data_IF_247440076330
#
_entry.id   IF_247440076330
#
_cell.length_a   1.000
_cell.length_b   1.000
_cell.length_c   1.000
_cell.angle_alpha   90.00
_cell.angle_beta   90.00
_cell.angle_gamma   90.00
#
_symmetry.space_group_name_H-M   'P 1'
#
loop_
_entity.id
_entity.type
_entity.pdbx_description
1 polymer ?
#
# COMPACT_ATOMS: atom_id res chain seq x y z
N UNK A 1 8.83 11.46 -25.68
CA UNK A 1 7.79 10.92 -26.08
C UNK A 1 6.58 11.41 -25.38
N UNK A 2 5.64 12.29 -25.08
CA UNK A 2 4.76 12.48 -23.56
C UNK A 2 4.08 11.77 -23.81
N UNK A 3 3.67 10.80 -22.94
CA UNK A 3 2.21 10.21 -22.81
C UNK A 3 1.24 10.63 -22.92
N UNK A 4 -0.39 10.01 -23.60
CA UNK A 4 -1.29 10.95 -23.44
C UNK A 4 -2.37 11.33 -22.38
N UNK A 5 -1.27 10.40 -21.12
CA UNK A 5 -1.92 10.39 -19.56
C UNK A 5 -2.71 12.05 -19.38
N UNK A 6 -1.99 12.77 -20.11
CA UNK A 6 -1.66 14.59 -19.35
C UNK A 6 -3.18 15.26 -20.36
N UNK A 7 -3.89 14.89 -20.64
CA UNK A 7 -5.43 15.22 -21.64
C UNK A 7 -6.93 14.46 -20.23
N UNK A 8 -6.71 13.89 -19.21
CA UNK A 8 -7.95 13.68 -18.33
C UNK A 8 -7.35 14.52 -17.00
N UNK A 9 -8.19 15.34 -16.84
CA UNK A 9 -8.48 16.63 -15.74
C UNK A 9 -9.28 15.59 -14.45
N UNK A 10 -9.45 14.12 -14.63
CA UNK A 10 -10.36 13.77 -13.95
C UNK A 10 -9.78 12.79 -13.44
N UNK A 11 -9.84 12.24 -12.21
CA UNK A 11 -9.08 10.31 -11.88
C UNK A 11 -10.47 9.81 -11.09
N UNK A 12 -10.38 8.56 -11.62
CA UNK A 12 -11.59 7.58 -11.61
C UNK A 12 -11.51 6.56 -10.86
N UNK A 13 -11.67 6.50 -9.55
CA UNK A 13 -11.33 5.76 -8.28
C UNK A 13 -12.09 4.18 -8.63
N UNK A 14 -12.13 2.90 -7.97
CA UNK A 14 -12.29 1.67 -8.09
C UNK A 14 -14.44 1.96 -7.52
N UNK A 15 -13.96 2.89 -6.66
CA UNK A 15 -15.80 3.46 -6.03
C UNK A 15 -16.39 4.17 -7.00
N UNK A 16 -15.95 5.52 -7.55
CA UNK A 16 -16.21 5.95 -8.35
C UNK A 16 -17.02 5.26 -9.84
N UNK A 17 -16.37 4.74 -10.26
CA UNK A 17 -16.28 3.21 -11.19
C UNK A 17 -17.43 2.25 -10.92
N UNK A 18 -18.01 1.88 -9.63
CA UNK A 18 -19.01 1.36 -8.95
C UNK A 18 -20.02 2.22 -8.87
N UNK A 19 -19.75 3.58 -8.14
CA UNK A 19 -21.31 4.48 -8.30
C UNK A 19 -21.42 4.80 -9.65
N UNK A 20 -20.79 4.77 -10.61
CA UNK A 20 -21.35 5.22 -11.93
C UNK A 20 -22.11 4.02 -12.57
N UNK A 21 -21.37 2.83 -12.38
CA UNK A 21 -22.25 1.74 -13.11
C UNK A 21 -23.11 1.54 -11.94
N UNK A 22 -23.63 1.64 -11.24
CA UNK A 22 -24.80 1.93 -10.07
C UNK A 22 -26.03 3.08 -10.18
N UNK A 23 -25.51 3.84 -10.57
CA UNK A 23 -26.34 5.01 -10.87
C UNK A 23 -27.00 5.14 -12.51
N UNK A 24 -25.82 4.51 -13.65
CA UNK A 24 -26.07 4.31 -14.46
C UNK A 24 -27.58 3.20 -14.40
N UNK A 25 -26.84 1.90 -13.87
CA UNK A 25 -28.58 0.94 -13.77
C UNK A 25 -29.56 1.29 -13.48
N UNK A 26 -29.69 2.49 -12.53
CA UNK A 26 -30.93 2.91 -12.42
C UNK A 26 -31.13 4.04 -13.68
N UNK A 27 -30.69 4.75 -14.37
CA UNK A 27 -30.73 5.73 -15.43
C UNK A 27 -30.74 5.01 -16.83
N UNK A 28 -32.15 4.18 -16.91
CA UNK A 28 -32.28 3.49 -18.34
C UNK A 28 -32.39 4.62 -19.88
N UNK A 29 -32.46 5.82 -19.61
CA UNK A 29 -32.24 6.49 -20.69
C UNK A 29 -30.57 6.81 -21.20
N UNK A 30 -29.87 6.27 -20.38
CA UNK A 30 -28.21 6.34 -21.06
C UNK A 30 -27.90 4.98 -21.55
N UNK A 31 -28.57 3.84 -21.02
CA UNK A 31 -28.32 2.34 -21.61
C UNK A 31 -29.61 1.31 -22.30
N UNK A 32 -30.71 1.73 -22.30
CA UNK A 32 -31.75 0.55 -22.49
C UNK A 32 -32.72 1.22 -23.87
N UNK A 33 -32.01 0.43 -25.09
CA UNK A 33 -32.78 0.96 -25.91
C UNK A 33 -34.33 1.23 -26.22
N UNK A 34 -35.04 0.44 -25.19
CA UNK A 34 -36.32 0.68 -25.23
C UNK A 34 -36.61 1.34 -24.20
N UNK A 35 -36.12 2.60 -23.60
CA UNK A 35 -36.29 3.62 -23.05
C UNK A 35 -37.30 4.63 -23.77
N UNK A 36 -37.77 5.39 -23.74
CA UNK A 36 -38.32 6.27 -24.30
C UNK A 36 -37.56 7.84 -25.21
N UNK A 37 -37.16 8.25 -23.98
CA UNK A 37 -35.43 9.26 -24.00
C UNK A 37 -34.56 8.63 -24.43
N UNK A 38 -33.98 7.27 -24.55
CA UNK A 38 -32.68 6.88 -24.99
C UNK A 38 -32.45 7.33 -26.56
N UNK A 39 -33.15 8.27 -27.41
CA UNK A 39 -32.71 8.82 -28.66
C UNK A 39 -32.27 9.89 -27.84
N UNK A 40 -32.68 10.43 -27.04
CA UNK A 40 -32.13 11.84 -27.38
C UNK A 40 -30.97 12.49 -26.09
N UNK A 41 -29.88 12.98 -27.71
CA UNK A 41 -28.65 13.57 -26.61
C UNK A 41 -28.67 14.11 -25.37
N UNK A 42 -29.51 15.21 -25.59
CA UNK A 42 -29.82 16.29 -24.27
C UNK A 42 -30.02 15.09 -23.18
N UNK A 43 -31.13 14.57 -23.26
CA UNK A 43 -31.74 13.89 -21.67
C UNK A 43 -30.43 12.60 -21.57
N UNK A 44 -29.46 12.24 -22.13
CA UNK A 44 -28.03 11.47 -21.89
C UNK A 44 -27.33 12.51 -21.23
N UNK A 45 -27.11 13.61 -21.98
CA UNK A 45 -26.16 14.67 -21.46
C UNK A 45 -26.06 14.96 -19.87
N UNK A 46 -27.81 15.52 -19.53
CA UNK A 46 -28.36 15.45 -18.63
C UNK A 46 -27.76 14.84 -17.38
N UNK A 47 -28.15 13.57 -17.71
CA UNK A 47 -28.13 12.68 -16.61
C UNK A 47 -26.61 12.48 -16.40
N UNK A 48 -25.98 12.12 -17.70
CA UNK A 48 -24.04 12.56 -17.36
C UNK A 48 -23.98 13.99 -16.39
N UNK A 49 -24.33 14.75 -16.61
CA UNK A 49 -24.02 16.42 -15.61
C UNK A 49 -24.75 16.11 -14.12
N UNK A 50 -25.64 15.35 -14.09
CA UNK A 50 -26.49 14.51 -12.66
C UNK A 50 -25.82 13.71 -11.83
N UNK A 51 -24.63 13.24 -12.80
CA UNK A 51 -23.52 12.10 -11.66
C UNK A 51 -22.61 13.05 -11.80
N UNK A 52 -22.14 14.38 -12.23
CA UNK A 52 -20.92 14.92 -12.02
C UNK A 52 -21.05 16.10 -10.90
N UNK A 53 -22.28 16.62 -10.94
CA UNK A 53 -22.70 17.53 -10.04
C UNK A 53 -22.04 17.39 -8.27
N UNK A 54 -22.22 15.91 -8.35
CA UNK A 54 -21.60 14.55 -7.20
C UNK A 54 -20.22 15.05 -6.51
N UNK A 55 -19.56 15.72 -7.76
CA UNK A 55 -17.80 15.75 -7.29
C UNK A 55 -17.33 16.86 -7.63
N UNK A 56 -18.37 17.98 -7.77
CA UNK A 56 -18.24 19.31 -8.40
C UNK A 56 -17.18 20.04 -9.03
N UNK A 57 -17.11 21.07 -9.26
CA UNK A 57 -17.12 22.38 -10.31
C UNK A 57 -15.72 21.45 -11.53
N UNK A 58 -15.10 20.77 -10.73
CA UNK A 58 -13.98 20.20 -12.37
C UNK A 58 -14.35 18.83 -12.49
N UNK A 59 -15.31 18.64 -12.30
CA UNK A 59 -15.79 17.24 -12.28
C UNK A 59 -16.80 17.37 -13.58
N UNK A 60 -16.90 17.20 -14.94
CA UNK A 60 -17.89 17.24 -15.91
C UNK A 60 -18.66 15.95 -16.53
N UNK A 61 -19.77 16.44 -16.94
CA UNK A 61 -20.75 15.67 -17.81
C UNK A 61 -20.26 14.68 -18.61
N UNK A 62 -19.39 15.21 -19.74
CA UNK A 62 -18.53 15.21 -20.95
C UNK A 62 -17.41 13.83 -20.25
N UNK A 63 -16.77 14.38 -19.20
CA UNK A 63 -15.50 13.10 -18.58
C UNK A 63 -16.70 11.81 -18.24
N UNK A 64 -18.06 11.82 -17.27
CA UNK A 64 -18.82 10.56 -17.33
C UNK A 64 -19.01 10.10 -18.71
N UNK A 65 -19.63 10.53 -19.95
CA UNK A 65 -19.87 10.45 -20.84
C UNK A 65 -18.68 9.07 -21.23
N UNK A 66 -17.50 9.88 -21.23
CA UNK A 66 -16.04 9.30 -21.88
C UNK A 66 -16.16 7.74 -20.67
N UNK A 67 -16.03 8.04 -19.61
CA UNK A 67 -15.58 6.85 -18.51
C UNK A 67 -16.81 5.99 -18.99
N UNK A 68 -18.34 5.99 -18.54
CA UNK A 68 -19.19 5.47 -19.35
C UNK A 68 -19.29 4.53 -20.28
N UNK A 69 -18.44 4.94 -21.31
CA UNK A 69 -18.46 4.47 -22.79
C UNK A 69 -16.88 3.43 -22.71
N UNK A 70 -16.08 4.03 -21.82
CA UNK A 70 -14.85 3.18 -21.60
C UNK A 70 -15.67 1.70 -21.06
N UNK A 71 -16.07 1.91 -19.93
CA UNK A 71 -16.89 0.78 -19.26
C UNK A 71 -17.87 -0.43 -19.93
N UNK A 72 -18.15 0.51 -21.08
CA UNK A 72 -19.66 -0.17 -21.44
C UNK A 72 -18.55 -1.17 -22.81
N UNK A 73 -17.61 -0.80 -22.96
CA UNK A 73 -16.59 -1.33 -24.44
C UNK A 73 -15.77 -2.60 -23.54
N UNK A 74 -15.66 -2.31 -22.25
CA UNK A 74 -14.86 -3.26 -21.54
C UNK A 74 -15.56 -3.85 -21.28
N UNK A 75 -16.36 -3.92 -20.93
CA UNK A 75 -17.58 -4.95 -20.36
C UNK A 75 -18.22 -5.52 -21.86
N UNK A 76 -18.48 -5.16 -23.16
CA UNK A 76 -18.59 -5.62 -24.55
C UNK A 76 -17.31 -6.94 -24.67
N UNK A 77 -16.41 -6.59 -24.70
CA UNK A 77 -14.81 -7.48 -24.68
C UNK A 77 -15.21 -8.53 -23.60
N UNK A 78 -15.34 -8.27 -22.80
CA UNK A 78 -15.22 -9.60 -21.27
C UNK A 78 -16.31 -10.62 -22.09
N UNK A 79 -17.69 -9.78 -22.54
CA UNK A 79 -18.40 -10.85 -22.97
C UNK A 79 -18.35 -11.83 -23.97
N UNK A 80 -17.69 -11.24 -24.96
CA UNK A 80 -16.94 -11.94 -26.09
C UNK A 80 -16.13 -12.55 -25.64
N UNK A 81 -15.65 -12.81 -25.08
CA UNK A 81 -14.47 -13.51 -24.38
C UNK A 81 -15.24 -14.46 -23.74
N UNK A 82 -16.07 -14.23 -22.97
CA UNK A 82 -17.03 -15.62 -21.84
C UNK A 82 -18.23 -15.95 -23.15
N UNK A 83 -18.50 -15.48 -24.13
CA UNK A 83 -19.38 -16.36 -24.93
C UNK A 83 -18.56 -17.04 -25.62
N UNK A 84 -17.04 -16.71 -26.25
CA UNK A 84 -16.06 -17.73 -26.73
C UNK A 84 -15.73 -18.89 -26.10
N UNK A 85 -15.41 -18.94 -24.98
CA UNK A 85 -14.86 -20.05 -24.26
C UNK A 85 -16.12 -20.58 -23.76
N UNK A 86 -17.34 -20.67 -23.08
CA UNK A 86 -18.35 -21.37 -23.84
C UNK A 86 -18.96 -21.94 -24.53
N UNK A 87 -18.56 -21.43 -25.67
CA UNK A 87 -18.56 -22.46 -27.05
C UNK A 87 -17.28 -23.23 -27.66
N UNK A 88 -16.54 -23.05 -26.65
CA UNK A 88 -14.91 -24.33 -26.91
C UNK A 88 -14.89 -25.08 -25.64
N UNK A 89 -16.37 -25.17 -24.69
CA UNK A 89 -16.15 -25.99 -23.66
C UNK A 89 -15.56 -25.48 -22.37
N UNK A 90 -14.49 -24.56 -22.28
CA UNK A 90 -13.83 -24.41 -21.49
C UNK A 90 -14.29 -23.08 -20.11
N UNK A 91 -13.94 -23.14 -18.89
CA UNK A 91 -14.44 -22.25 -18.04
C UNK A 91 -13.56 -20.96 -17.31
N UNK A 92 -13.70 -19.80 -18.57
CA UNK A 92 -13.47 -18.48 -18.63
C UNK A 92 -13.95 -17.86 -17.18
N UNK A 93 -13.13 -17.49 -16.00
CA UNK A 93 -13.30 -16.98 -15.02
C UNK A 93 -12.77 -15.40 -14.94
N UNK A 94 -13.88 -14.13 -14.79
CA UNK A 94 -13.60 -13.04 -15.40
C UNK A 94 -13.40 -12.49 -14.31
N UNK A 95 -12.45 -11.76 -13.82
CA UNK A 95 -11.88 -11.29 -12.91
C UNK A 95 -11.79 -9.51 -12.94
N UNK A 96 -12.69 -9.07 -13.51
CA UNK A 96 -12.96 -7.31 -13.67
C UNK A 96 -14.08 -6.84 -12.54
N UNK A 97 -13.58 -5.74 -11.98
CA UNK A 97 -14.16 -5.42 -10.56
C UNK A 97 -15.93 -5.02 -10.94
N UNK A 98 -15.75 -4.85 -12.12
CA UNK A 98 -17.27 -4.01 -12.88
C UNK A 98 -18.15 -5.07 -13.37
N UNK A 99 -17.77 -6.72 -13.43
CA UNK A 99 -17.97 -7.61 -14.50
C UNK A 99 -19.90 -7.79 -13.95
N UNK A 100 -19.71 -8.06 -12.75
CA UNK A 100 -21.04 -8.33 -11.91
C UNK A 100 -22.08 -7.13 -11.97
N UNK A 101 -21.63 -5.94 -11.30
CA UNK A 101 -22.29 -4.69 -11.29
C UNK A 101 -22.60 -4.25 -12.97
N UNK A 102 -22.13 -4.67 -13.57
CA UNK A 102 -22.34 -4.49 -15.20
C UNK A 102 -23.40 -5.28 -15.74
N UNK A 103 -23.92 -6.75 -15.09
CA UNK A 103 -24.71 -7.48 -15.72
C UNK A 103 -25.73 -7.21 -16.36
N UNK A 104 -26.84 -6.13 -16.24
CA UNK A 104 -27.68 -5.88 -16.07
C UNK A 104 -27.71 -5.14 -17.56
N UNK A 105 -26.50 -4.88 -18.28
CA UNK A 105 -26.18 -5.05 -19.73
C UNK A 105 -26.26 -5.94 -20.66
N UNK A 106 -26.67 -7.43 -20.27
CA UNK A 106 -26.47 -8.51 -20.62
C UNK A 106 -28.06 -8.65 -21.31
N UNK A 107 -28.79 -8.40 -20.34
CA UNK A 107 -30.38 -8.37 -21.11
C UNK A 107 -31.11 -7.39 -21.52
N UNK A 108 -29.97 -6.49 -22.34
CA UNK A 108 -30.85 -6.44 -23.83
C UNK A 108 -29.39 -7.13 -24.73
N UNK A 109 -28.74 -7.73 -24.72
CA UNK A 109 -27.85 -8.79 -25.50
C UNK A 109 -28.35 -9.90 -26.07
N UNK A 110 -29.65 -10.38 -25.61
CA UNK A 110 -30.83 -11.19 -26.36
C UNK A 110 -31.22 -10.83 -26.98
N UNK A 111 -31.66 -9.57 -27.64
CA UNK A 111 -32.86 -9.05 -28.44
C UNK A 111 -31.97 -8.65 -29.67
N UNK A 112 -30.38 -8.16 -29.49
CA UNK A 112 -29.83 -7.70 -31.05
C UNK A 112 -29.40 -8.68 -31.25
N UNK A 113 -29.71 -9.68 -32.26
CA UNK A 113 -29.54 -10.46 -33.41
C UNK A 113 -30.72 -10.49 -34.42
N UNK A 114 -31.39 -10.39 -34.59
CA UNK A 114 -32.26 -10.05 -36.10
C UNK A 114 -32.24 -8.92 -36.59
N UNK A 115 -31.19 -7.55 -36.55
CA UNK A 115 -31.44 -6.80 -37.37
C UNK A 115 -30.17 -6.19 -37.92
N UNK A 116 -30.08 -5.70 -38.83
CA UNK A 116 -29.03 -4.85 -39.92
C UNK A 116 -28.08 -5.49 -40.04
N UNK A 117 -27.58 -6.34 -41.70
CA UNK A 117 -26.46 -6.28 -42.04
C UNK A 117 -25.45 -5.24 -42.81
N UNK A 118 -24.71 -5.65 -43.26
CA UNK A 118 -24.19 -4.70 -43.93
C UNK A 118 -23.96 -2.87 -43.68
N UNK A 119 -22.63 -2.68 -43.91
CA UNK A 119 -22.35 -1.48 -45.24
C UNK A 119 -20.16 -1.37 -44.45
N UNK A 120 -19.99 -0.45 -45.85
CA UNK A 120 -18.33 -0.78 -45.67
C UNK A 120 -18.21 1.21 -45.62
N UNK A 121 -16.93 1.53 -45.50
CA UNK A 121 -15.89 2.20 -46.00
C UNK A 121 -16.01 4.02 -45.24
N UNK A 122 -15.35 4.48 -44.92
CA UNK A 122 -13.51 4.92 -44.86
C UNK A 122 -13.68 6.44 -45.04
N UNK A 123 -12.50 6.93 -44.49
CA UNK A 123 -11.45 6.80 -44.94
C UNK A 123 -9.86 8.12 -44.23
N UNK A 124 -8.81 7.99 -44.55
CA UNK A 124 -8.07 8.82 -44.29
C UNK A 124 -7.78 10.26 -43.23
N UNK A 125 -5.57 10.20 -43.11
CA UNK A 125 -4.95 11.26 -42.95
C UNK A 125 -5.46 12.44 -42.10
N UNK A 126 -4.94 13.55 -41.66
CA UNK A 126 -3.06 13.48 -41.54
C UNK A 126 -2.91 14.65 -40.59
N UNK A 127 -1.35 14.29 -40.42
CA UNK A 127 0.11 15.33 -39.80
C UNK A 127 -0.37 15.97 -38.42
N UNK A 128 0.73 16.96 -37.87
CA UNK A 128 2.06 16.92 -38.19
C UNK A 128 2.75 17.51 -36.93
N UNK A 129 3.94 17.65 -36.98
CA UNK A 129 4.84 17.66 -35.97
C UNK A 129 5.59 19.51 -35.80
N UNK A 130 5.97 19.74 -34.44
CA UNK A 130 6.97 20.76 -34.54
C UNK A 130 8.15 19.71 -33.12
N UNK A 131 9.57 20.92 -32.88
CA UNK A 131 10.77 20.31 -32.60
C UNK A 131 11.27 21.51 -31.15
N UNK A 132 11.63 21.10 -30.14
CA UNK A 132 12.89 21.90 -30.29
C UNK A 132 13.44 21.45 -28.37
N UNK A 133 14.22 21.83 -28.21
CA UNK A 133 15.42 21.52 -26.91
C UNK A 133 15.49 22.84 -26.42
N UNK A 134 16.33 23.38 -25.54
CA UNK A 134 18.05 22.68 -24.33
C UNK A 134 17.92 23.87 -23.02
N UNK A 135 18.65 23.12 -22.21
CA UNK A 135 19.22 23.66 -21.06
C UNK A 135 19.13 24.32 -20.52
N UNK A 136 20.11 24.93 -19.30
CA UNK A 136 20.91 24.03 -18.09
C UNK A 136 21.37 24.75 -17.27
N UNK A 137 22.57 24.18 -16.07
CA UNK A 137 22.94 24.98 -15.10
C UNK A 137 22.99 25.68 -13.96
N UNK A 138 23.18 26.27 -12.75
CA UNK A 138 23.97 25.35 -12.38
C UNK A 138 24.88 25.88 -10.59
N UNK A 139 25.15 25.09 -9.74
CA UNK A 139 26.01 25.66 -8.36
C UNK A 139 25.68 25.82 -6.90
N UNK A 140 26.52 24.47 -6.37
CA UNK A 140 27.11 24.86 -5.40
C UNK A 140 26.70 26.16 -3.92
N UNK A 141 26.89 25.86 -2.56
CA UNK A 141 27.25 24.85 -1.77
C UNK A 141 27.14 25.09 -0.32
N UNK A 142 27.00 24.10 0.27
CA UNK A 142 27.89 23.79 1.32
C UNK A 142 27.73 22.44 2.76
N UNK A 143 28.93 21.90 3.80
CA UNK A 143 28.44 20.85 3.87
C UNK A 143 28.09 20.37 5.40
N UNK A 144 27.20 19.47 5.12
CA UNK A 144 27.59 18.60 6.32
C UNK A 144 27.47 17.38 6.01
N UNK A 145 28.08 16.48 6.92
CA UNK A 145 28.73 15.09 6.88
C UNK A 145 27.38 13.85 7.13
N UNK A 146 26.17 14.09 6.07
CA UNK A 146 25.03 13.17 6.32
C UNK A 146 25.18 12.70 4.71
N UNK A 147 25.32 11.43 4.82
CA UNK A 147 25.55 10.54 3.60
C UNK A 147 24.49 11.02 2.38
N UNK A 148 25.29 11.63 1.51
CA UNK A 148 24.65 12.91 0.61
C UNK A 148 23.42 11.49 0.03
N UNK A 149 23.79 10.82 -0.52
CA UNK A 149 22.63 9.28 -1.09
C UNK A 149 21.68 9.51 -0.26
N UNK A 150 21.20 8.90 0.67
CA UNK A 150 20.16 9.23 1.46
C UNK A 150 18.99 9.96 1.84
N UNK A 151 19.98 11.38 1.88
CA UNK A 151 19.30 12.97 2.03
C UNK A 151 18.40 13.21 0.67
N UNK A 152 19.54 12.90 -0.18
CA UNK A 152 18.64 13.49 -1.54
C UNK A 152 17.04 12.59 -2.13
N UNK A 153 17.63 11.00 -1.80
CA UNK A 153 16.61 9.82 -1.61
C UNK A 153 15.18 10.37 -0.73
N UNK A 154 15.51 10.88 0.51
CA UNK A 154 14.55 11.65 2.11
C UNK A 154 13.85 12.05 0.80
N UNK A 155 14.87 13.45 0.52
CA UNK A 155 14.02 14.50 -0.04
C UNK A 155 13.17 14.67 -1.25
N UNK A 156 13.31 13.35 -1.99
CA UNK A 156 12.55 13.08 -3.28
C UNK A 156 10.94 12.18 -2.44
N UNK A 157 11.38 11.85 -1.55
CA UNK A 157 10.37 11.16 -0.93
C UNK A 157 9.40 12.33 -0.04
N UNK A 158 10.35 13.31 0.83
CA UNK A 158 9.40 14.33 1.15
C UNK A 158 8.64 14.92 0.39
N UNK A 159 8.77 15.57 -1.04
CA UNK A 159 8.43 16.05 -2.49
C UNK A 159 6.87 15.04 -2.89
N UNK A 160 7.16 13.91 -2.66
CA UNK A 160 6.12 12.77 -2.62
C UNK A 160 5.08 12.93 -1.75
N UNK A 161 5.37 12.45 -0.77
CA UNK A 161 4.32 12.56 0.22
C UNK A 161 3.80 14.46 0.86
N UNK A 162 4.42 15.41 0.70
CA UNK A 162 3.99 16.90 0.60
C UNK A 162 2.92 16.96 -0.52
N UNK A 163 2.82 16.43 -1.74
CA UNK A 163 1.61 16.57 -2.25
C UNK A 163 0.79 15.41 -2.17
N UNK A 164 0.51 13.91 -1.46
CA UNK A 164 -0.07 13.59 -0.60
C UNK A 164 -0.51 14.28 1.12
N UNK A 165 -0.69 15.69 1.24
CA UNK A 165 -1.31 16.17 2.29
C UNK A 165 -1.86 16.63 1.66
N UNK A 166 -2.28 17.43 0.50
CA UNK A 166 -3.84 18.14 0.08
C UNK A 166 -4.84 16.86 -0.48
N UNK A 167 -5.24 16.03 0.42
CA UNK A 167 -6.38 15.45 0.64
C UNK A 167 -7.51 16.32 1.43
N UNK A 168 -8.61 17.17 0.55
CA UNK A 168 -9.49 17.63 1.17
C UNK A 168 -10.49 16.81 2.06
N UNK A 169 -10.98 15.44 1.68
CA UNK A 169 -11.60 14.40 2.14
C UNK A 169 -11.16 13.95 3.72
N UNK A 170 -11.19 14.61 5.02
CA UNK A 170 -10.64 14.19 5.69
C UNK A 170 -12.58 13.50 6.63
N UNK A 171 -11.91 12.66 6.31
CA UNK A 171 -13.28 11.49 7.40
C UNK A 171 -12.51 11.64 9.02
N UNK A 172 -13.29 12.02 9.56
CA UNK A 172 -13.09 12.00 10.91
C UNK A 172 -12.98 10.30 11.49
N UNK A 173 -12.78 9.83 12.52
CA UNK A 173 -12.63 8.45 12.57
C UNK A 173 -12.38 8.07 13.95
N UNK A 174 -12.77 8.23 15.33
CA UNK A 174 -12.36 7.98 16.63
C UNK A 174 -12.69 6.16 17.08
N UNK A 175 -11.94 5.37 16.40
CA UNK A 175 -11.76 4.11 16.60
C UNK A 175 -10.73 3.61 15.97
N UNK A 176 -9.63 2.57 17.05
CA UNK A 176 -8.12 2.19 16.55
C UNK A 176 -8.48 1.10 15.44
N UNK A 177 -8.73 1.24 14.38
CA UNK A 177 -8.90 0.23 12.99
C UNK A 177 -9.81 0.51 12.19
N UNK A 178 -9.46 0.09 10.74
CA UNK A 178 -9.77 0.08 9.50
C UNK A 178 -10.44 -0.90 9.28
N UNK A 179 -11.66 -0.99 8.77
CA UNK A 179 -12.77 -2.10 8.13
C UNK A 179 -12.39 -1.97 6.74
N UNK A 180 -11.60 -3.16 5.96
CA UNK A 180 -11.17 -3.22 4.46
C UNK A 180 -11.34 -4.72 4.25
N UNK A 181 -12.67 -4.77 3.66
CA UNK A 181 -12.89 -6.47 3.46
C UNK A 181 -12.52 -6.73 2.13
N UNK A 182 -12.11 -5.71 1.29
CA UNK A 182 -11.30 -5.22 -0.26
C UNK A 182 -10.02 -6.62 -0.23
N UNK A 183 -9.22 -6.23 1.01
CA UNK A 183 -7.83 -6.91 1.24
C UNK A 183 -8.12 -8.16 0.98
N UNK A 184 -9.07 -8.88 1.23
CA UNK A 184 -8.97 -10.40 1.43
C UNK A 184 -8.78 -11.25 0.07
N UNK A 185 -9.58 -10.40 -0.53
CA UNK A 185 -9.88 -10.91 -2.06
C UNK A 185 -8.61 -10.76 -3.03
N UNK A 186 -8.00 -9.60 -2.51
CA UNK A 186 -6.80 -9.15 -3.80
C UNK A 186 -5.70 -10.16 -3.43
N UNK A 187 -5.27 -10.35 -2.35
CA UNK A 187 -4.25 -11.21 -1.84
C UNK A 187 -3.36 -12.29 -2.48
N UNK A 188 -1.86 -11.75 -3.19
CA UNK A 188 -1.05 -12.73 -3.34
C UNK A 188 -1.09 -14.33 -2.90
N UNK A 189 -1.06 -15.11 -3.04
CA UNK A 189 -0.53 -16.39 -2.03
C UNK A 189 0.49 -16.52 -0.96
N UNK A 190 0.52 -16.49 -0.02
CA UNK A 190 1.65 -16.00 0.62
C UNK A 190 2.42 -17.64 0.51
N UNK A 191 3.62 -17.50 0.47
CA UNK A 191 4.85 -18.09 0.82
C UNK A 191 4.84 -19.19 2.00
N UNK A 192 5.02 -20.88 1.69
CA UNK A 192 5.54 -21.47 2.59
C UNK A 192 6.77 -21.10 3.41
N UNK A 193 6.62 -20.81 4.51
CA UNK A 193 7.89 -20.00 5.47
C UNK A 193 8.12 -20.86 7.11
N UNK A 194 9.39 -21.31 6.39
CA UNK A 194 9.45 -22.48 7.62
C UNK A 194 10.87 -21.93 8.60
N UNK A 195 11.96 -20.73 8.47
CA UNK A 195 12.99 -20.70 8.79
C UNK A 195 12.83 -18.74 8.80
N UNK A 196 13.05 -17.56 9.67
CA UNK A 196 13.41 -16.35 9.35
C UNK A 196 14.99 -16.20 8.42
N UNK A 197 15.52 -17.07 8.57
CA UNK A 197 16.81 -16.63 7.52
C UNK A 197 16.54 -17.33 6.53
N UNK A 198 15.57 -18.12 6.09
CA UNK A 198 15.16 -18.61 4.54
C UNK A 198 15.66 -18.34 3.32
N UNK A 199 16.38 -19.03 2.80
CA UNK A 199 17.30 -18.20 1.40
C UNK A 199 16.04 -17.96 0.24
N UNK A 200 16.63 -16.92 -0.28
CA UNK A 200 16.04 -16.33 -1.61
C UNK A 200 15.59 -17.15 -2.72
N UNK A 201 14.55 -17.13 -3.05
CA UNK A 201 14.37 -18.25 -4.54
C UNK A 201 12.94 -17.38 -5.42
N UNK A 202 13.89 -17.56 -6.60
CA UNK A 202 14.00 -16.91 -7.79
C UNK A 202 12.92 -17.59 -8.49
N UNK A 203 12.27 -18.72 -8.33
CA UNK A 203 10.88 -19.49 -9.05
C UNK A 203 9.79 -18.94 -8.64
N UNK A 204 9.80 -18.78 -6.89
CA UNK A 204 8.35 -17.80 -6.35
C UNK A 204 8.39 -16.66 -6.65
N UNK A 205 6.74 -15.91 -6.00
CA UNK A 205 6.92 -14.85 -6.70
C UNK A 205 7.96 -13.68 -5.45
N UNK A 206 8.72 -12.61 -6.16
CA UNK A 206 9.31 -11.80 -5.44
C UNK A 206 9.06 -10.52 -6.19
N UNK A 207 9.42 -9.17 -6.08
CA UNK A 207 9.55 -7.54 -6.43
C UNK A 207 9.42 -7.92 -7.52
N UNK A 208 10.33 -8.52 -7.98
CA UNK A 208 11.64 -8.49 -9.32
C UNK A 208 9.97 -9.13 -10.64
N UNK A 209 8.90 -9.49 -10.20
CA UNK A 209 7.88 -10.08 -11.07
C UNK A 209 6.97 -9.01 -10.81
N UNK A 210 6.90 -7.86 -10.28
CA UNK A 210 5.70 -7.31 -9.92
C UNK A 210 5.31 -6.41 -11.40
N UNK A 211 4.14 -6.22 -11.38
CA UNK A 211 4.22 -5.28 -12.86
C UNK A 211 4.40 -3.43 -12.68
N UNK A 212 4.92 -3.27 -13.91
CA UNK A 212 5.60 -2.11 -13.71
C UNK A 212 4.52 -0.96 -13.54
N UNK A 213 3.17 -1.23 -13.97
CA UNK A 213 2.20 -0.03 -13.61
C UNK A 213 1.63 0.20 -11.57
N UNK A 214 2.84 -1.34 -11.32
CA UNK A 214 3.32 -1.28 -10.12
C UNK A 214 3.68 -0.06 -9.08
N UNK A 215 4.69 0.33 -9.72
CA UNK A 215 5.64 1.33 -9.49
C UNK A 215 5.40 2.42 -9.26
N UNK A 216 5.62 3.30 -7.98
CA UNK A 216 5.46 4.53 -8.22
C UNK A 216 6.52 5.32 -8.28
N UNK A 217 7.77 4.77 -8.20
CA UNK A 217 8.65 5.62 -8.46
C UNK A 217 10.02 4.77 -7.84
N UNK A 218 11.34 5.06 -8.55
CA UNK A 218 12.33 4.09 -8.19
C UNK A 218 13.45 5.66 -7.30
N UNK A 219 14.17 4.53 -6.70
CA UNK A 219 15.34 5.87 -5.93
C UNK A 219 16.34 4.93 -5.95
N UNK A 220 17.07 5.65 -6.47
CA UNK A 220 18.32 5.90 -7.21
C UNK A 220 19.41 6.12 -6.23
N UNK A 221 20.89 5.70 -5.91
CA UNK A 221 22.21 5.72 -4.85
C UNK A 221 22.93 5.76 -5.77
N UNK A 222 24.07 6.70 -5.61
CA UNK A 222 25.31 7.10 -6.40
C UNK A 222 26.52 5.40 -6.45
N UNK A 223 26.05 4.77 -5.82
CA UNK A 223 26.11 3.22 -6.44
C UNK A 223 25.02 2.70 -7.64
N UNK A 224 24.50 3.44 -8.19
CA UNK A 224 23.44 2.69 -9.25
C UNK A 224 22.64 1.59 -8.50
N UNK A 225 22.29 1.32 -7.25
CA UNK A 225 21.64 0.51 -6.78
C UNK A 225 20.32 0.86 -6.89
N UNK A 226 19.20 0.34 -6.65
CA UNK A 226 17.67 0.86 -6.97
C UNK A 226 16.74 0.06 -6.00
N UNK A 227 16.59 1.06 -5.23
CA UNK A 227 15.25 0.92 -4.22
C UNK A 227 13.84 1.12 -4.89
N UNK A 228 13.17 0.00 -5.11
CA UNK A 228 11.94 0.58 -5.37
C UNK A 228 10.17 0.72 -4.55
N UNK A 229 9.89 1.84 -4.74
CA UNK A 229 8.90 1.69 -4.04
C UNK A 229 6.88 1.33 -5.35
N UNK A 230 6.77 0.96 -4.22
CA UNK A 230 5.65 -0.03 -5.25
C UNK A 230 4.34 0.27 -4.58
N UNK A 231 3.29 0.65 -5.31
CA UNK A 231 1.59 0.32 -4.85
C UNK A 231 1.48 -1.16 -3.71
N UNK A 232 1.11 -0.82 -2.91
CA UNK A 232 0.39 -2.51 -2.42
C UNK A 232 -0.71 -2.71 -3.08
N UNK A 233 -0.42 -3.89 -3.91
CA UNK A 233 -1.70 -4.35 -4.59
C UNK A 233 -2.65 -5.24 -3.67
N UNK A 234 -2.58 -5.13 -2.33
CA UNK A 234 -3.48 -5.66 -1.29
C UNK A 234 -3.40 -4.02 -0.23
N UNK A 235 -4.02 -3.14 -0.27
CA UNK A 235 -3.62 -1.87 0.72
C UNK A 235 -4.36 -2.28 1.97
N UNK A 236 -3.91 -1.86 2.83
CA UNK A 236 -3.83 -2.48 4.40
C UNK A 236 -4.64 -0.45 4.82
N UNK A 237 -4.58 0.38 5.03
CA UNK A 237 -4.94 1.99 5.02
C UNK A 237 -4.44 2.24 3.29
N UNK A 238 -5.10 3.43 2.79
CA UNK A 238 -5.16 4.37 1.60
C UNK A 238 -3.60 4.87 1.81
N UNK A 239 -3.47 4.55 0.47
CA UNK A 239 -1.44 5.09 0.25
C UNK A 239 -0.55 4.06 1.05
N UNK A 240 -1.49 2.82 1.61
CA UNK A 240 -0.27 1.35 1.39
C UNK A 240 0.74 0.88 0.46
N UNK A 241 1.68 1.28 0.75
CA UNK A 241 2.98 1.44 -0.76
C UNK A 241 3.69 0.08 0.47
N UNK A 242 4.48 -0.40 -0.68
CA UNK A 242 5.91 -1.33 -0.59
C UNK A 242 7.36 -0.39 -0.97
N UNK A 243 8.28 -0.10 0.51
CA UNK A 243 9.94 -0.01 -0.51
C UNK A 243 10.18 -1.52 -0.71
N UNK A 244 11.11 -1.43 -1.84
CA UNK A 244 11.66 -2.61 -1.62
C UNK A 244 13.05 -2.34 -1.53
N UNK A 245 14.08 -2.25 -0.75
CA UNK A 245 15.60 -1.71 -1.04
C UNK A 245 16.35 -2.61 -1.69
N UNK A 246 17.39 -1.81 -2.87
CA UNK A 246 17.93 -2.75 -3.30
C UNK A 246 17.24 -3.73 -4.54
N UNK A 247 16.35 -4.01 -4.86
CA UNK A 247 15.20 -4.61 -5.60
C UNK A 247 16.11 -5.74 -6.14
N UNK A 248 17.24 -5.51 -7.01
CA UNK A 248 17.99 -6.22 -7.97
C UNK A 248 19.12 -7.16 -7.73
N UNK A 249 19.71 -6.49 -6.43
CA UNK A 249 20.40 -7.32 -5.43
C UNK A 249 19.81 -8.88 -5.04
N UNK A 250 18.08 -8.70 -5.07
CA UNK A 250 17.17 -10.04 -4.62
C UNK A 250 17.65 -10.21 -2.91
N UNK A 251 18.05 -9.46 -2.51
CA UNK A 251 18.45 -9.82 -0.64
C UNK A 251 16.77 -10.81 -0.15
N UNK A 252 16.73 -12.15 0.40
CA UNK A 252 15.74 -12.56 1.36
C UNK A 252 15.11 -11.90 2.21
N UNK A 253 14.16 -11.59 3.04
CA UNK A 253 13.37 -11.26 3.90
C UNK A 253 13.85 -11.00 5.04
N UNK A 254 15.07 -10.57 5.06
CA UNK A 254 16.13 -10.21 6.32
C UNK A 254 16.75 -9.31 6.29
N UNK A 255 16.20 -8.36 7.41
CA UNK A 255 16.75 -7.18 7.45
C UNK A 255 18.08 -6.75 7.43
N UNK A 256 18.56 -5.68 6.60
CA UNK A 256 20.42 -5.67 6.47
C UNK A 256 20.64 -4.51 7.36
N UNK A 257 21.41 -4.08 7.99
CA UNK A 257 22.34 -2.45 7.84
C UNK A 257 21.34 -1.51 7.35
N UNK A 258 22.27 -1.87 6.01
CA UNK A 258 21.93 -0.63 4.68
C UNK A 258 20.64 -0.91 4.67
N UNK A 259 19.83 -1.14 4.81
CA UNK A 259 18.10 -1.48 4.59
C UNK A 259 17.97 -0.45 6.15
N UNK A 260 18.11 -0.89 6.94
CA UNK A 260 17.71 -0.08 8.24
C UNK A 260 18.16 1.15 7.87
N UNK A 261 19.69 1.72 7.62
CA UNK A 261 19.68 3.04 7.58
C UNK A 261 19.21 3.98 6.50
N UNK A 262 18.73 3.14 5.49
CA UNK A 262 17.71 3.44 4.36
C UNK A 262 16.38 4.08 4.89
N UNK A 263 15.65 3.32 5.46
CA UNK A 263 14.32 3.62 6.08
C UNK A 263 14.19 4.55 7.32
N UNK A 264 15.16 4.72 7.96
CA UNK A 264 15.52 5.79 9.16
C UNK A 264 15.93 6.75 8.39
N UNK A 265 16.90 7.14 7.48
CA UNK A 265 16.73 8.63 6.48
C UNK A 265 15.85 9.10 6.26
N UNK A 266 15.00 8.08 5.17
CA UNK A 266 13.38 8.38 5.23
C UNK A 266 12.78 8.95 6.08
N UNK A 267 12.67 8.39 7.21
CA UNK A 267 11.47 8.76 8.41
C UNK A 267 12.05 9.62 8.88
N UNK A 268 13.43 10.25 8.99
CA UNK A 268 13.89 11.24 9.80
C UNK A 268 13.86 12.76 8.69
N UNK A 269 13.60 12.48 7.33
CA UNK A 269 13.59 14.27 6.72
C UNK A 269 11.97 13.93 6.06
N UNK A 270 11.43 13.05 6.43
CA UNK A 270 10.03 13.01 5.43
C UNK A 270 8.65 13.57 6.65
N UNK A 271 8.62 14.93 6.60
CA UNK A 271 8.27 15.97 7.49
C UNK A 271 6.29 15.76 8.42
N UNK A 272 6.12 14.44 7.53
CA UNK A 272 4.72 14.18 8.11
C UNK A 272 4.73 12.88 8.69
N UNK A 273 4.53 13.44 9.52
CA UNK A 273 4.24 12.72 11.31
C UNK A 273 3.20 11.52 11.40
N UNK A 274 1.97 11.71 10.11
CA UNK A 274 1.03 10.15 9.66
C UNK A 274 1.64 9.17 9.33
N UNK A 275 3.16 9.22 8.98
CA UNK A 275 3.60 7.93 7.96
C UNK A 275 4.31 7.19 9.15
N UNK A 276 3.94 5.91 8.70
CA UNK A 276 4.62 4.85 9.56
C UNK A 276 5.40 4.06 8.55
N UNK A 277 6.97 3.06 8.81
CA UNK A 277 7.53 2.35 8.38
C UNK A 277 7.15 0.73 8.77
N UNK A 278 6.66 -0.36 8.58
CA UNK A 278 7.00 -1.78 9.54
C UNK A 278 7.35 -2.48 8.47
N UNK A 279 8.44 -3.43 9.18
CA UNK A 279 8.95 -4.49 8.61
C UNK A 279 8.50 -5.81 9.39
N UNK A 280 8.10 -6.70 8.70
CA UNK A 280 7.80 -8.20 9.29
C UNK A 280 9.35 -9.03 9.05
N UNK A 281 9.61 -10.14 9.47
CA UNK A 281 10.74 -10.67 9.66
C UNK A 281 9.54 -12.18 8.55
N UNK A 282 10.70 -13.45 8.01
CA UNK A 282 9.59 -14.28 7.65
C UNK A 282 8.87 -14.82 8.56
N UNK A 283 9.19 -15.71 9.87
CA UNK A 283 8.52 -16.37 11.49
C UNK A 283 7.71 -14.64 11.80
N UNK A 284 7.96 -13.73 11.27
CA UNK A 284 6.96 -12.53 12.04
C UNK A 284 5.85 -12.14 10.82
N UNK A 285 5.42 -13.30 10.26
CA UNK A 285 4.63 -13.11 9.55
C UNK A 285 4.00 -11.88 8.05
N UNK A 286 5.93 -11.68 7.86
CA UNK A 286 5.61 -11.99 6.23
C UNK A 286 5.23 -12.71 5.14
N UNK A 287 4.99 -12.37 4.17
CA UNK A 287 4.62 -13.26 2.99
C UNK A 287 4.90 -13.49 1.80
N UNK A 288 6.31 -13.00 0.99
CA UNK A 288 7.02 -12.76 0.16
C UNK A 288 8.36 -12.85 0.65
N UNK A 289 9.24 -13.95 0.22
CA UNK A 289 10.72 -13.83 0.62
C UNK A 289 11.59 -12.69 -0.13
N UNK A 290 11.33 -11.71 0.18
CA UNK A 290 12.19 -10.53 -0.98
C UNK A 290 12.36 -9.59 -0.10
N UNK A 291 13.44 -9.12 0.70
CA UNK A 291 13.37 -7.69 1.44
C UNK A 291 12.67 -6.87 0.71
N UNK A 292 11.46 -5.96 1.92
CA UNK A 292 10.66 -5.11 1.81
C UNK A 292 10.33 -4.54 3.54
N UNK A 293 10.17 -3.48 3.27
CA UNK A 293 9.56 -2.72 3.87
C UNK A 293 8.22 -1.94 3.72
N UNK A 294 6.74 -2.16 4.95
CA UNK A 294 5.34 -1.61 4.70
C UNK A 294 5.60 -0.17 4.57
N UNK A 295 5.07 1.04 4.20
CA UNK A 295 4.77 2.37 4.11
C UNK A 295 2.96 2.54 4.02
N UNK A 296 2.84 2.94 5.09
CA UNK A 296 1.78 3.22 5.30
C UNK A 296 1.22 4.84 6.07
N UNK A 297 -0.26 5.45 6.09
CA UNK A 297 -0.61 6.62 6.63
C UNK A 297 -1.57 6.05 7.23
N UNK A 298 -1.31 6.87 8.57
CA UNK A 298 -2.53 6.70 9.45
C UNK A 298 -2.73 8.11 10.12
N UNK A 299 -3.63 8.36 10.49
CA UNK A 299 -4.00 10.21 10.91
C UNK A 299 -4.02 10.49 12.52
N UNK A 300 -5.16 8.78 13.35
CA UNK A 300 -4.95 8.75 14.66
C UNK A 300 -3.70 8.66 15.19
N UNK A 301 -3.23 8.33 16.23
CA UNK A 301 -2.25 8.47 17.14
C UNK A 301 -2.11 7.44 17.67
N UNK A 302 -0.88 6.10 17.14
CA UNK A 302 -0.95 5.19 18.13
C UNK A 302 -0.63 5.08 19.44
N UNK A 303 -0.73 3.38 20.03
CA UNK A 303 -0.41 3.78 21.10
C UNK A 303 0.65 3.10 21.74
N UNK A 304 1.48 2.67 20.44
CA UNK A 304 2.89 2.68 20.58
C UNK A 304 3.50 3.74 20.37
N UNK A 305 3.06 5.23 20.24
CA UNK A 305 3.57 6.54 20.09
C UNK A 305 3.78 7.05 21.15
N UNK A 306 2.94 6.78 22.03
CA UNK A 306 2.94 7.30 23.23
C UNK A 306 2.87 6.51 24.77
N UNK A 307 3.33 5.62 24.51
CA UNK A 307 3.64 3.68 25.47
C UNK A 307 4.78 4.46 26.24
N UNK A 308 5.08 4.89 27.08
CA UNK A 308 6.40 4.74 28.21
C UNK A 308 6.98 3.45 28.04
N UNK A 309 8.50 3.80 28.29
CA UNK A 309 9.31 2.89 28.13
C UNK A 309 10.17 3.10 29.32
N UNK A 310 10.69 1.71 30.17
CA UNK A 310 11.62 1.48 31.26
C UNK A 310 13.40 1.48 30.79
N UNK A 311 14.13 2.11 30.75
CA UNK A 311 15.89 1.85 30.58
C UNK A 311 15.72 0.52 30.57
N UNK A 312 16.67 0.35 29.56
CA UNK A 312 17.28 -1.29 29.58
C UNK A 312 19.04 -0.81 30.35
N UNK A 313 19.63 -0.36 28.90
CA UNK A 313 20.80 -0.18 28.82
C UNK A 313 21.19 0.73 27.73
N UNK A 314 22.42 1.40 27.45
CA UNK A 314 22.97 2.07 26.43
C UNK A 314 21.97 2.86 25.72
N UNK A 315 20.83 2.61 24.40
CA UNK A 315 20.18 3.53 23.93
C UNK A 315 18.79 2.67 23.44
N UNK A 316 18.75 1.91 24.20
CA UNK A 316 17.73 0.85 24.54
C UNK A 316 17.13 0.79 25.98
N UNK A 317 15.67 1.07 25.23
CA UNK A 317 14.85 1.11 26.59
C UNK A 317 13.82 -0.56 26.12
N UNK A 318 12.61 -0.26 27.28
CA UNK A 318 11.50 -1.55 26.86
C UNK A 318 10.05 -1.27 27.04
N UNK A 319 9.45 -1.08 26.13
CA UNK A 319 8.20 -0.96 26.33
C UNK A 319 7.31 -1.45 27.47
N UNK A 320 6.61 -0.29 28.69
CA UNK A 320 6.06 -0.26 29.52
C UNK A 320 4.56 -0.61 29.54
N UNK A 321 4.24 -1.81 30.57
CA UNK A 321 2.48 -1.72 30.46
C UNK A 321 2.21 -1.84 29.26
N UNK A 322 2.75 -2.65 28.11
CA UNK A 322 2.47 -3.13 27.15
C UNK A 322 1.83 -4.40 26.56
N UNK A 323 1.00 -5.25 25.99
CA UNK A 323 0.62 -6.51 25.96
C UNK A 323 1.88 -7.56 25.21
N UNK A 324 2.72 -6.61 24.59
CA UNK A 324 3.63 -7.57 23.83
C UNK A 324 4.82 -6.67 24.42
N UNK A 325 5.82 -7.01 25.19
CA UNK A 325 7.14 -6.80 25.43
C UNK A 325 7.78 -6.39 24.20
N UNK A 326 8.36 -5.29 23.83
CA UNK A 326 9.52 -4.88 22.97
C UNK A 326 10.11 -3.63 23.25
N UNK A 327 11.40 -3.74 22.55
CA UNK A 327 12.74 -2.66 22.50
C UNK A 327 12.34 -1.68 21.84
N UNK A 328 12.39 -0.63 22.52
CA UNK A 328 12.25 0.77 21.87
C UNK A 328 13.37 1.66 21.97
N UNK A 329 13.71 2.07 20.60
CA UNK A 329 15.03 2.93 20.50
C UNK A 329 14.78 4.26 20.44
N UNK A 330 14.96 4.98 20.28
CA UNK A 330 15.39 6.71 19.86
C UNK A 330 16.17 7.21 18.63
N UNK A 331 15.33 7.92 18.29
CA UNK A 331 16.43 8.39 16.38
C UNK A 331 15.69 9.35 16.52
N UNK A 332 16.88 10.44 16.34
CA UNK A 332 17.10 12.09 15.80
C UNK A 332 18.48 12.52 15.11
N UNK A 333 17.83 13.40 14.15
CA UNK A 333 18.98 14.10 13.53
C UNK A 333 20.20 14.44 14.51
N UNK A 334 20.38 14.19 15.37
CA UNK A 334 21.74 14.34 16.11
C UNK A 334 22.70 13.39 17.06
N UNK A 335 21.86 12.24 16.21
CA UNK A 335 21.89 10.82 16.85
C UNK A 335 22.77 10.27 15.41
N UNK A 336 24.90 10.10 15.64
CA UNK A 336 25.17 9.51 14.44
C UNK A 336 24.74 7.99 14.39
N UNK A 337 24.77 7.45 12.99
CA UNK A 337 24.38 5.85 12.88
C UNK A 337 23.77 5.10 13.34
N UNK A 338 22.44 5.91 13.57
CA UNK A 338 21.36 4.84 14.60
C UNK A 338 21.26 3.27 13.86
N UNK A 339 21.40 3.40 12.75
CA UNK A 339 21.86 2.05 12.34
C UNK A 339 22.71 1.00 13.12
N UNK A 340 23.53 1.25 13.06
CA UNK A 340 24.65 0.56 13.93
C UNK A 340 24.32 -0.25 15.71
N UNK A 341 23.52 0.56 16.29
CA UNK A 341 23.40 0.13 17.35
C UNK A 341 21.64 -0.86 17.59
N UNK A 342 21.54 -0.32 16.78
CA UNK A 342 19.75 -1.10 16.50
C UNK A 342 20.32 -2.35 15.61
N UNK A 343 20.40 -2.11 14.91
CA UNK A 343 21.21 -3.67 14.03
C UNK A 343 21.90 -4.14 15.08
N UNK A 344 22.99 -3.96 16.05
CA UNK A 344 23.35 -5.24 17.28
C UNK A 344 22.51 -6.09 17.63
N UNK A 345 21.31 -5.45 18.07
CA UNK A 345 20.16 -5.87 18.80
C UNK A 345 19.55 -7.36 17.48
N UNK A 346 19.18 -6.76 16.10
CA UNK A 346 18.62 -7.25 15.26
C UNK A 346 19.74 -8.80 14.88
N UNK A 347 20.89 -8.55 15.00
CA UNK A 347 22.00 -9.38 14.47
C UNK A 347 21.68 -10.69 15.82
N UNK A 348 21.57 -10.39 16.99
CA UNK A 348 21.31 -11.12 18.41
C UNK A 348 20.08 -11.81 17.79
N UNK A 349 18.75 -11.41 17.39
CA UNK A 349 17.56 -11.85 17.16
C UNK A 349 18.09 -12.94 15.87
N UNK A 350 18.61 -12.68 14.51
CA UNK A 350 18.85 -13.40 13.44
C UNK A 350 19.77 -14.29 14.24
N UNK A 351 20.88 -14.26 14.97
CA UNK A 351 21.81 -15.71 15.25
C UNK A 351 20.70 -16.68 16.34
N UNK A 352 20.27 -16.26 16.99
CA UNK A 352 19.01 -16.73 17.51
C UNK A 352 17.66 -17.12 17.17
N UNK A 353 17.57 -16.68 15.92
CA UNK A 353 16.82 -17.11 14.85
C UNK A 353 14.78 -17.03 15.41
N UNK A 354 15.07 -15.77 16.42
CA UNK A 354 13.80 -15.18 16.96
C UNK A 354 13.15 -14.34 15.64
N UNK A 355 11.93 -14.63 15.80
CA UNK A 355 10.83 -13.79 14.73
C UNK A 355 10.74 -12.83 15.53
N UNK A 356 10.40 -11.73 14.49
CA UNK A 356 10.24 -10.49 15.01
C UNK A 356 9.57 -9.19 14.09
N UNK A 357 8.99 -8.45 14.75
CA UNK A 357 8.54 -6.99 13.95
C UNK A 357 9.42 -5.67 13.95
N UNK A 358 9.49 -4.98 13.10
CA UNK A 358 9.98 -3.80 13.59
C UNK A 358 9.40 -2.14 12.97
N UNK A 359 9.20 -1.15 14.07
CA UNK A 359 8.12 -0.62 13.34
C UNK A 359 8.72 0.87 13.58
N UNK A 360 8.72 1.98 12.65
CA UNK A 360 9.21 2.95 12.31
C UNK A 360 8.02 4.00 12.55
N UNK A 361 7.96 5.16 13.45
CA UNK A 361 7.18 6.00 13.51
C UNK A 361 7.76 7.17 14.14
N UNK A 362 7.17 8.51 13.88
CA UNK A 362 7.02 9.88 14.97
C UNK A 362 6.16 9.46 16.18
N UNK A 363 6.85 9.60 17.53
CA UNK A 363 6.22 9.80 18.57
C UNK A 363 6.96 10.07 19.71
N UNK A 364 6.43 10.63 21.01
CA UNK A 364 7.10 11.25 22.43
C UNK A 364 8.30 10.72 22.46
N UNK A 365 9.02 11.39 23.38
CA UNK A 365 10.28 10.75 23.67
C UNK A 365 9.86 10.14 24.95
N UNK A 366 10.94 9.30 25.03
CA UNK A 366 10.85 8.27 26.76
C UNK A 366 11.88 9.09 27.43
N UNK A 367 12.44 10.49 26.98
CA UNK A 367 13.30 11.33 28.16
C UNK A 367 12.96 12.64 28.57
N UNK A 368 11.77 12.91 27.60
CA UNK A 368 11.72 14.36 27.16
C UNK A 368 10.96 14.75 26.58
N UNK A 369 10.23 15.89 26.46
CA UNK A 369 8.51 16.23 25.80
C UNK A 369 8.96 16.74 24.17
N UNK A 370 10.02 15.95 23.91
CA UNK A 370 10.26 16.16 22.62
C UNK A 370 9.97 15.21 21.31
N UNK A 371 9.31 15.56 20.50
CA UNK A 371 8.97 14.77 19.27
C UNK A 371 10.27 13.79 18.58
N UNK A 372 10.19 12.59 18.45
CA UNK A 372 11.55 12.04 17.90
C UNK A 372 11.16 10.67 17.30
N UNK A 373 11.90 9.82 16.62
CA UNK A 373 11.42 8.97 15.75
C UNK A 373 11.83 7.80 16.66
N UNK A 374 10.74 7.14 16.71
CA UNK A 374 10.44 5.68 17.66
C UNK A 374 10.89 4.87 16.65
N UNK A 375 11.83 3.73 17.38
CA UNK A 375 12.18 2.30 16.31
C UNK A 375 11.88 1.67 17.28
N UNK A 376 10.52 0.29 16.94
CA UNK A 376 10.34 -0.11 17.87
C UNK A 376 10.65 -1.68 17.77
N UNK A 377 11.02 -2.79 18.00
CA UNK A 377 11.36 -4.01 17.94
C UNK A 377 10.65 -4.80 18.82
N UNK A 378 9.85 -5.92 18.38
CA UNK A 378 8.98 -6.82 18.96
C UNK A 378 9.16 -7.99 18.45
N UNK A 379 10.69 -8.71 19.72
CA UNK A 379 10.60 -10.57 19.22
C UNK A 379 9.24 -11.11 20.09
N UNK A 380 8.92 -12.29 19.26
CA UNK A 380 7.68 -12.74 19.10
C UNK A 380 7.84 -14.00 19.33
N UNK A 381 7.44 -15.28 19.63
CA UNK A 381 6.35 -16.76 19.20
C UNK A 381 6.60 -16.86 17.43
N UNK A 382 7.62 -17.23 16.73
CA UNK A 382 7.01 -17.40 15.38
C UNK A 382 6.61 -18.69 15.38
N UNK A 383 5.65 -18.13 13.80
CA UNK A 383 4.90 -18.05 13.24
C UNK A 383 5.53 -19.41 11.70
N UNK A 384 5.15 -20.30 11.63
CA UNK A 384 5.96 -21.19 10.30
C UNK A 384 4.60 -21.39 9.51
N UNK A 385 4.77 -22.46 8.26
CA UNK A 385 4.01 -22.73 7.30
C UNK A 385 3.78 -21.20 6.45
N UNK A 386 2.11 -21.77 5.49
CA UNK A 386 1.75 -20.65 4.92
C UNK A 386 0.90 -19.81 6.15
N UNK A 387 0.93 -18.34 5.95
CA UNK A 387 0.36 -17.40 6.44
C UNK A 387 -1.43 -17.42 6.56
N UNK A 388 -1.82 -18.67 7.30
CA UNK A 388 -3.33 -18.54 7.58
C UNK A 388 -4.56 -17.72 7.25
N UNK A 389 -5.55 -17.63 7.28
CA UNK A 389 -6.50 -16.50 6.99
C UNK A 389 -7.12 -16.21 8.13
N UNK A 390 -6.45 -16.30 9.70
CA UNK A 390 -7.26 -16.25 10.85
C UNK A 390 -7.65 -14.76 10.69
N UNK A 391 -8.52 -14.56 11.58
CA UNK A 391 -9.69 -13.21 11.43
C UNK A 391 -8.28 -12.40 12.43
N UNK A 392 -7.23 -12.74 13.23
CA UNK A 392 -6.38 -11.96 13.42
C UNK A 392 -4.81 -12.26 12.82
N UNK A 393 -4.34 -11.37 12.79
CA UNK A 393 -3.46 -12.12 12.09
C UNK A 393 -1.51 -11.10 12.14
N UNK A 394 -1.58 -10.80 13.52
CA UNK A 394 -0.80 -10.22 14.60
C UNK A 394 0.53 -9.86 13.84
N UNK A 395 0.65 -9.37 12.84
CA UNK A 395 1.93 -8.99 12.47
C UNK A 395 2.29 -6.95 12.94
N UNK A 396 3.18 -6.18 12.30
CA UNK A 396 3.48 -5.32 13.13
C UNK A 396 2.62 -3.89 12.66
N UNK A 397 1.51 -4.29 12.22
CA UNK A 397 0.37 -3.07 12.28
C UNK A 397 -0.16 -3.27 13.73
N UNK A 398 -0.82 -4.73 14.12
CA UNK A 398 -1.75 -5.17 15.14
C UNK A 398 -0.75 -4.84 16.48
N UNK A 399 0.79 -5.05 16.34
CA UNK A 399 1.62 -4.46 16.97
C UNK A 399 2.01 -3.25 17.10
N UNK A 400 1.55 -2.49 17.05
CA UNK A 400 1.60 -0.59 17.06
C UNK A 400 0.40 -0.61 17.46
N UNK A 401 -0.56 -1.46 17.61
CA UNK A 401 -2.12 -0.79 18.51
C UNK A 401 -3.26 -0.27 17.21
N UNK A 402 -2.93 -1.00 15.85
CA UNK A 402 -4.07 -0.22 14.60
C UNK A 402 -3.99 -1.95 14.01
N UNK A 403 -5.81 -2.61 14.07
CA UNK A 403 -5.87 -3.38 13.92
C UNK A 403 -6.68 -3.37 12.31
N UNK A 404 -6.50 -4.17 11.62
CA UNK A 404 -7.02 -4.03 10.01
C UNK A 404 -8.33 -5.37 10.39
N UNK A 405 -9.71 -4.98 10.29
CA UNK A 405 -10.38 -5.84 10.95
C UNK A 405 -10.78 -5.65 9.00
N UNK A 406 -11.85 -7.20 9.01
CA UNK A 406 -12.17 -7.72 7.68
C UNK A 406 -13.84 -7.48 7.30
N UNK A 407 -14.40 -7.99 8.67
CA UNK A 407 -16.04 -7.87 8.72
C UNK A 407 -16.61 -6.95 9.46
N UNK A 408 -17.88 -6.15 9.37
CA UNK A 408 -18.31 -5.43 10.20
C UNK A 408 -19.14 -6.13 11.55
N UNK A 409 -18.94 -6.93 11.56
CA UNK A 409 -19.66 -7.81 13.06
C UNK A 409 -18.45 -8.14 13.74
N UNK A 410 -17.52 -8.81 13.50
CA UNK A 410 -16.31 -8.31 14.47
C UNK A 410 -16.38 -7.08 15.05
N UNK A 411 -16.04 -6.22 14.20
CA UNK A 411 -15.38 -4.52 14.21
C UNK A 411 -16.51 -4.12 15.56
N UNK A 412 -17.81 -4.37 15.49
CA UNK A 412 -18.99 -3.76 16.76
C UNK A 412 -18.89 -4.87 17.54
N UNK A 413 -18.25 -5.94 17.59
CA UNK A 413 -18.27 -6.95 18.52
C UNK A 413 -16.59 -6.73 19.58
N UNK A 414 -15.50 -6.27 19.16
CA UNK A 414 -14.55 -6.31 19.25
C UNK A 414 -14.03 -5.36 20.61
N UNK A 415 -13.66 -5.90 21.69
CA UNK A 415 -13.03 -5.39 22.63
C UNK A 415 -11.71 -5.14 23.12
N UNK A 416 -11.25 -4.06 23.72
CA UNK A 416 -9.92 -4.14 23.71
C UNK A 416 -9.10 -5.12 24.68
N UNK A 417 -10.20 -5.97 25.50
CA UNK A 417 -9.65 -7.19 26.21
C UNK A 417 -9.00 -8.13 24.94
N UNK A 418 -10.23 -8.48 24.39
CA UNK A 418 -9.82 -9.65 23.46
C UNK A 418 -8.57 -9.46 22.45
N UNK A 419 -8.89 -8.07 21.76
CA UNK A 419 -7.25 -7.60 21.31
C UNK A 419 -5.43 -7.47 21.89
N UNK A 420 -6.28 -7.14 23.21
CA UNK A 420 -4.87 -7.67 24.27
C UNK A 420 -4.61 -9.10 24.50
N UNK A 421 -5.61 -10.11 24.57
CA UNK A 421 -5.21 -11.19 25.28
C UNK A 421 -4.60 -12.22 23.58
N UNK A 422 -4.95 -11.52 22.60
CA UNK A 422 -4.58 -12.06 21.16
C UNK A 422 -3.33 -11.47 21.07
N UNK A 423 -2.76 -10.29 21.11
CA UNK A 423 -1.23 -9.95 21.21
C UNK A 423 -0.63 -10.57 22.44
N UNK A 424 -1.41 -10.88 23.51
CA UNK A 424 -0.03 -11.44 24.53
C UNK A 424 0.45 -13.08 23.90
N UNK A 425 -0.51 -14.11 23.55
CA UNK A 425 -0.37 -15.11 22.72
C UNK A 425 1.16 -15.22 22.12
N UNK A 426 1.65 -13.78 21.39
CA UNK A 426 2.69 -13.50 20.47
C UNK A 426 3.98 -13.15 21.33
N UNK A 427 3.95 -12.75 22.54
CA UNK A 427 5.15 -12.43 23.30
C UNK A 427 6.32 -13.51 23.57
N UNK A 428 7.38 -13.22 23.18
CA UNK A 428 8.65 -14.32 23.45
C UNK A 428 8.89 -15.00 24.52
N UNK A 429 8.40 -15.92 24.70
CA UNK A 429 8.55 -17.06 26.10
C UNK A 429 9.90 -16.69 26.93
N UNK A 430 11.01 -16.25 26.30
CA UNK A 430 12.27 -15.87 26.54
C UNK A 430 12.62 -14.57 27.06
N UNK A 431 11.93 -13.64 27.09
CA UNK A 431 11.96 -12.21 26.75
C UNK A 431 12.86 -11.51 27.99
N UNK A 432 13.00 -12.16 28.94
CA UNK A 432 13.46 -11.29 30.41
C UNK A 432 15.25 -12.29 30.05
N UNK A 433 15.46 -13.46 29.82
CA UNK A 433 16.77 -13.74 29.67
C UNK A 433 17.47 -12.93 28.12
N UNK A 434 16.63 -12.90 27.04
CA UNK A 434 16.91 -11.77 25.94
C UNK A 434 17.10 -10.58 26.63
N UNK A 435 16.37 -9.78 27.51
CA UNK A 435 17.37 -9.05 28.33
C UNK A 435 18.34 -8.62 28.30
N UNK A 436 18.55 -9.75 29.69
CA UNK A 436 20.39 -10.34 30.09
C UNK A 436 21.61 -10.21 28.77
N UNK A 437 20.95 -10.96 27.75
CA UNK A 437 21.37 -10.71 26.38
C UNK A 437 21.93 -9.46 25.90
N UNK A 438 20.63 -8.62 25.91
CA UNK A 438 20.79 -7.26 25.36
C UNK A 438 21.54 -6.29 26.27
N UNK A 439 21.63 -6.55 27.76
CA UNK A 439 22.23 -5.78 28.27
C UNK A 439 24.00 -5.64 28.09
N UNK A 440 23.94 -6.87 27.57
CA UNK A 440 25.73 -7.37 27.13
C UNK A 440 26.33 -6.83 25.97
N UNK A 441 25.39 -6.00 25.59
CA UNK A 441 25.94 -5.26 23.75
C UNK A 441 26.01 -4.09 23.66
N UNK A 442 26.12 -3.02 24.75
CA UNK A 442 25.38 -1.69 24.90
C UNK A 442 26.22 -1.76 26.48
#
# INVERSE_FOLDING_TARGET
>A
MISEFAKEKVFWTRKMNLKLVYFIKNNPNVWNPKHPKYTSVEHKDQTYAEFATLYGNKFTGQAVKNRWTNIRSTFANYLRKFKASRANGEEYKINWHLWGPCQFLMKVNRTIKDSSLNLNKSDEKDSSLIHNQYNSDDNTTEDTFVDTNCKAIAENLVNIFKKLQNDPFGLDKNKHGELNPDRSMNRRIPEQIDNICQPFDENKFNFTKASKEETMFIIVSDDNDKHVVLVNVSPISHYHSLLCPSMYKRLPQILTKDSLQLVLQIMLCVPNSNIRIGFNSLCGLASVNHLHYHIFVEKNILPVETVKCKHLKGPVYILDDYPVPGFCFEVTQQINDPSDYIYKLIDVLLKKAIAHNIFITRGQSVVGDSDVVRVIVWPRRSSSGAKQLAAFNVAVCELSGWFPVYDAESFEKLTAEELEDELRKWKYNRFDDLCEDIKQLY
#
